data_IF_725452370145
#
_entry.id   IF_725452370145
#
_cell.length_a   1.000
_cell.length_b   1.000
_cell.length_c   1.000
_cell.angle_alpha   90.00
_cell.angle_beta   90.00
_cell.angle_gamma   90.00
#
_symmetry.space_group_name_H-M   'P 1'
#
loop_
_entity.id
_entity.type
_entity.pdbx_description
1 polymer ?
#
# COMPACT_ATOMS: atom_id res chain seq x y z
N UNK A 1 27.89 34.20 -1.73
CA UNK A 1 27.23 33.99 -2.58
C UNK A 1 27.28 32.15 -2.85
N UNK A 2 26.05 31.76 -2.48
CA UNK A 2 25.76 30.24 -2.94
C UNK A 2 25.56 29.66 -4.06
N UNK A 3 25.83 29.06 -4.55
CA UNK A 3 25.28 28.33 -5.76
C UNK A 3 24.12 27.81 -5.77
N UNK A 4 23.09 28.06 -6.65
CA UNK A 4 21.89 27.55 -7.08
C UNK A 4 22.14 26.53 -8.12
N UNK A 5 21.89 25.44 -7.66
CA UNK A 5 21.85 24.43 -8.53
C UNK A 5 20.75 23.92 -8.96
N UNK A 6 20.96 23.86 -10.46
CA UNK A 6 19.37 23.26 -11.08
C UNK A 6 18.55 22.23 -10.40
N UNK A 7 17.22 22.58 -10.08
CA UNK A 7 16.13 21.77 -9.37
C UNK A 7 15.79 20.75 -10.45
N UNK A 8 16.86 19.37 -10.14
CA UNK A 8 16.15 18.03 -10.94
C UNK A 8 14.43 17.67 -10.95
N UNK A 9 13.88 17.87 -12.11
CA UNK A 9 13.07 17.37 -11.64
C UNK A 9 12.72 15.98 -12.34
N UNK A 10 12.11 14.68 -10.93
CA UNK A 10 12.06 13.60 -11.26
C UNK A 10 11.44 13.28 -13.50
N UNK A 11 11.85 12.03 -13.32
CA UNK A 11 11.03 12.01 -14.58
C UNK A 11 10.04 11.38 -14.48
N UNK A 12 9.18 12.55 -14.85
CA UNK A 12 7.18 12.79 -15.01
C UNK A 12 6.96 11.74 -16.19
N UNK A 13 8.05 10.90 -16.95
CA UNK A 13 7.63 10.99 -18.51
C UNK A 13 6.93 9.52 -18.68
N UNK A 14 7.39 8.03 -17.80
CA UNK A 14 6.47 7.05 -18.77
C UNK A 14 5.99 6.54 -17.37
N UNK A 15 4.50 7.23 -17.05
CA UNK A 15 3.75 6.45 -15.78
C UNK A 15 2.70 5.91 -16.79
N UNK A 16 2.44 4.56 -17.39
CA UNK A 16 1.55 4.29 -17.21
C UNK A 16 0.42 4.59 -18.33
N UNK A 17 -0.33 5.19 -19.05
CA UNK A 17 -1.19 5.97 -19.51
C UNK A 17 -2.47 5.45 -18.71
N UNK A 18 -2.76 5.75 -17.78
CA UNK A 18 -4.14 5.24 -17.12
C UNK A 18 -5.01 6.38 -17.97
N UNK A 19 -6.24 5.47 -18.53
CA UNK A 19 -7.30 6.13 -18.91
C UNK A 19 -8.16 6.32 -18.14
N UNK A 20 -7.71 7.64 -17.44
CA UNK A 20 -8.76 8.48 -16.59
C UNK A 20 -10.09 9.40 -16.80
N UNK A 21 -10.82 8.65 -18.54
CA UNK A 21 -11.65 9.07 -19.27
C UNK A 21 -12.70 9.04 -18.72
N UNK A 22 -13.71 9.64 -18.23
CA UNK A 22 -14.80 9.67 -17.82
C UNK A 22 -15.84 8.95 -16.60
N UNK A 23 -15.42 9.73 -15.99
CA UNK A 23 -16.33 9.88 -14.67
C UNK A 23 -16.30 10.83 -13.96
N UNK A 24 -17.24 12.17 -13.86
CA UNK A 24 -17.44 12.70 -12.98
C UNK A 24 -18.13 12.11 -11.74
N UNK A 25 -17.23 12.01 -10.79
CA UNK A 25 -18.15 11.46 -9.49
C UNK A 25 -18.73 13.12 -8.71
N UNK A 26 -19.62 13.18 -8.63
CA UNK A 26 -20.24 14.18 -8.03
C UNK A 26 -19.81 14.04 -6.31
N UNK A 27 -19.55 15.42 -6.12
CA UNK A 27 -18.72 15.66 -4.68
C UNK A 27 -19.79 15.65 -3.82
N UNK A 28 -20.63 14.66 -3.01
CA UNK A 28 -21.63 14.96 -2.36
C UNK A 28 -20.94 15.55 -0.96
N UNK A 29 -21.44 16.42 -1.01
CA UNK A 29 -21.10 17.13 0.82
C UNK A 29 -21.54 16.71 2.22
N UNK A 30 -20.98 15.69 2.53
CA UNK A 30 -21.74 15.21 3.65
C UNK A 30 -21.12 15.57 4.67
N UNK A 31 -22.29 16.61 5.76
CA UNK A 31 -22.19 16.42 6.77
C UNK A 31 -21.49 15.69 8.06
N UNK A 32 -21.22 16.17 8.90
CA UNK A 32 -20.18 15.16 10.49
C UNK A 32 -20.72 14.26 11.23
N UNK A 33 -20.44 12.83 10.60
CA UNK A 33 -21.15 11.75 11.32
C UNK A 33 -20.75 10.76 10.51
N UNK A 34 -19.22 10.59 10.96
CA UNK A 34 -18.97 9.06 9.89
C UNK A 34 -19.36 7.80 9.40
N UNK A 35 -20.01 7.97 8.91
CA UNK A 35 -20.53 6.55 7.56
C UNK A 35 -20.21 6.74 6.65
N UNK A 36 -18.31 6.30 7.44
CA UNK A 36 -17.52 5.80 6.07
C UNK A 36 -18.01 4.58 5.32
N UNK A 37 -18.13 5.29 4.12
CA UNK A 37 -18.55 3.86 2.82
C UNK A 37 -17.20 4.13 2.12
N UNK A 38 -17.15 2.33 1.71
CA UNK A 38 -15.96 2.17 0.80
C UNK A 38 -16.56 2.51 -0.44
N UNK A 39 -15.21 3.17 -1.56
CA UNK A 39 -15.51 3.41 -2.64
C UNK A 39 -15.61 2.49 -3.25
N UNK A 40 -16.82 1.79 -3.94
CA UNK A 40 -16.75 0.61 -5.00
C UNK A 40 -16.40 0.83 -5.85
N UNK A 41 -15.57 1.24 -6.48
CA UNK A 41 -15.22 1.74 -7.98
C UNK A 41 -14.85 0.14 -9.23
N UNK A 42 -15.03 -0.46 -9.76
CA UNK A 42 -15.16 -0.98 -10.35
C UNK A 42 -13.75 -0.25 -11.30
N UNK A 43 -12.69 -1.11 -11.63
CA UNK A 43 -11.56 -1.25 -12.58
C UNK A 43 -10.88 -0.19 -11.60
N UNK A 44 -11.04 0.81 -10.30
CA UNK A 44 -10.41 1.32 -9.38
C UNK A 44 -8.67 1.49 -9.32
N UNK A 45 -8.16 2.26 -8.85
CA UNK A 45 -6.90 2.71 -8.38
C UNK A 45 -6.94 2.68 -6.97
N UNK A 46 -6.70 2.37 -5.89
CA UNK A 46 -6.19 2.02 -4.66
C UNK A 46 -5.11 2.28 -4.13
N UNK A 47 -5.29 3.42 -3.32
CA UNK A 47 -3.91 2.82 -2.26
C UNK A 47 -4.53 2.43 -1.19
N UNK A 48 -3.84 1.44 -0.01
CA UNK A 48 -3.87 0.86 1.27
C UNK A 48 -2.79 0.94 2.21
N UNK A 49 -3.40 1.21 3.35
CA UNK A 49 -2.52 0.90 4.88
C UNK A 49 -2.75 0.05 5.29
N UNK A 50 -2.17 -1.54 5.73
CA UNK A 50 -2.42 -2.76 6.19
C UNK A 50 -1.68 -2.60 7.21
N UNK A 51 -2.15 -2.69 8.54
CA UNK A 51 -1.41 -3.28 9.98
C UNK A 51 -1.48 -3.82 10.28
N UNK A 52 -1.11 -4.76 11.23
CA UNK A 52 -1.02 -5.79 11.86
C UNK A 52 -1.32 -5.24 13.49
N UNK A 53 -1.71 -5.79 13.88
CA UNK A 53 -2.30 -6.03 15.41
C UNK A 53 -1.54 -5.71 16.19
N UNK A 54 -0.63 -5.95 16.61
CA UNK A 54 0.85 -5.61 17.40
C UNK A 54 1.79 -4.89 17.10
N UNK A 55 1.80 -3.71 17.00
CA UNK A 55 2.84 -2.65 15.90
C UNK A 55 4.35 -2.52 16.63
N UNK A 56 4.83 -3.70 17.95
CA UNK A 56 6.02 -3.67 17.85
C UNK A 56 6.69 -4.84 17.54
N UNK A 57 6.34 -5.30 16.68
CA UNK A 57 6.90 -6.77 16.05
C UNK A 57 6.96 -6.50 14.59
N UNK A 58 8.23 -7.25 14.07
CA UNK A 58 8.68 -7.30 12.86
C UNK A 58 8.59 -8.33 11.91
N UNK A 59 7.28 -9.33 12.16
CA UNK A 59 6.15 -9.96 11.98
C UNK A 59 6.40 -10.46 10.49
N UNK A 60 6.22 -8.72 9.35
CA UNK A 60 6.01 -8.70 8.09
C UNK A 60 7.08 -8.92 7.29
N UNK A 61 8.32 -8.53 7.62
CA UNK A 61 9.75 -8.81 7.67
C UNK A 61 10.52 -10.18 7.83
N UNK A 62 10.21 -10.85 9.12
CA UNK A 62 10.43 -11.69 9.46
C UNK A 62 10.04 -13.17 8.79
N UNK A 63 8.98 -12.98 8.27
CA UNK A 63 7.95 -13.92 7.51
C UNK A 63 7.17 -13.22 6.12
N UNK A 64 8.53 -13.14 5.45
CA UNK A 64 8.34 -11.97 4.05
C UNK A 64 8.13 -13.42 2.78
N UNK A 65 8.31 -14.16 2.83
CA UNK A 65 8.41 -15.30 2.12
C UNK A 65 6.90 -15.79 2.47
N UNK A 66 6.20 -16.04 3.18
CA UNK A 66 4.91 -16.30 3.50
C UNK A 66 4.09 -15.28 3.37
N UNK A 67 4.12 -14.12 3.32
CA UNK A 67 3.35 -12.67 2.92
C UNK A 67 3.18 -12.92 1.48
N UNK A 68 4.65 -12.90 0.53
CA UNK A 68 4.79 -12.74 -0.51
C UNK A 68 3.84 -14.05 -1.08
N UNK A 69 4.00 -15.29 -0.91
CA UNK A 69 3.09 -16.52 -1.34
C UNK A 69 1.97 -16.21 -1.13
N UNK A 70 1.67 -15.51 0.12
CA UNK A 70 0.09 -15.12 0.12
C UNK A 70 -0.73 -14.18 -0.78
N UNK A 71 0.02 -13.56 -1.06
CA UNK A 71 -0.21 -12.42 -2.20
C UNK A 71 -0.26 -12.93 -3.23
N UNK A 72 0.77 -14.14 -4.01
CA UNK A 72 0.63 -14.29 -5.27
C UNK A 72 -0.67 -15.89 -5.49
N UNK A 73 -0.63 -16.37 -4.42
CA UNK A 73 -2.18 -17.45 -4.74
C UNK A 73 -3.19 -16.43 -4.56
N UNK A 74 -3.65 -15.38 -3.89
CA UNK A 74 -4.69 -14.72 -3.73
C UNK A 74 -4.52 -14.03 -5.41
N UNK A 75 -3.51 -13.93 -6.13
CA UNK A 75 -3.21 -12.63 -7.42
C UNK A 75 -4.01 -13.88 -8.51
N UNK A 76 -3.52 -15.24 -8.09
CA UNK A 76 -3.83 -16.23 -9.32
C UNK A 76 -5.79 -16.51 -9.24
N UNK A 77 -6.35 -16.36 -8.07
CA UNK A 77 -7.43 -16.62 -8.15
C UNK A 77 -8.24 -15.34 -8.25
N UNK A 78 -8.08 -13.96 -7.96
CA UNK A 78 -8.63 -12.69 -8.14
C UNK A 78 -7.67 -11.82 -8.30
N UNK A 79 -7.23 -11.74 -9.87
CA UNK A 79 -6.41 -10.89 -9.83
C UNK A 79 -6.77 -9.67 -9.74
N UNK A 80 -5.07 -8.67 -9.82
CA UNK A 80 -5.24 -7.17 -9.67
C UNK A 80 -3.76 -7.11 -9.75
N UNK A 81 -3.44 -5.54 -10.31
CA UNK A 81 -2.23 -5.06 -10.71
C UNK A 81 -1.80 -4.80 -9.45
N UNK A 82 -0.25 -5.31 -9.06
CA UNK A 82 0.41 -4.12 -8.07
C UNK A 82 1.23 -3.30 -8.54
N UNK A 83 0.71 -1.56 -8.60
CA UNK A 83 1.48 -0.59 -9.27
C UNK A 83 2.95 -0.40 -8.10
N UNK A 84 2.67 0.02 -6.81
CA UNK A 84 3.28 -0.22 -5.78
C UNK A 84 3.31 -1.14 -4.84
N UNK A 85 3.68 -1.11 -4.00
CA UNK A 85 3.81 -2.01 -3.02
C UNK A 85 5.56 -1.91 -1.99
N UNK A 86 5.17 -1.91 -0.55
CA UNK A 86 6.14 -1.81 0.13
C UNK A 86 5.68 -2.69 1.79
N UNK A 87 6.51 -2.95 2.35
CA UNK A 87 6.49 -3.79 3.62
C UNK A 87 7.34 -3.55 4.65
N UNK A 88 6.98 -2.66 5.71
CA UNK A 88 7.51 -2.41 6.84
C UNK A 88 7.16 -3.47 7.38
N UNK A 89 7.87 -3.78 9.00
CA UNK A 89 8.32 -4.84 9.84
C UNK A 89 6.81 -5.31 10.40
N UNK A 90 5.73 -4.00 10.80
CA UNK A 90 4.42 -4.04 11.20
C UNK A 90 3.20 -3.45 10.48
N UNK A 91 3.43 -3.08 9.29
CA UNK A 91 2.53 -2.75 8.23
C UNK A 91 3.38 -2.90 7.13
N UNK A 92 2.13 -2.46 5.78
CA UNK A 92 2.45 -2.25 4.72
C UNK A 92 1.64 -1.17 3.80
N UNK A 93 2.06 -1.32 3.19
CA UNK A 93 1.52 -0.08 2.07
C UNK A 93 1.27 -0.70 0.72
N UNK A 94 0.41 -0.58 -0.24
CA UNK A 94 0.14 -0.68 -1.54
C UNK A 94 -0.54 0.13 -2.32
N UNK A 95 -0.63 0.21 -3.44
CA UNK A 95 -1.22 1.00 -4.47
C UNK A 95 -1.61 0.14 -5.77
N UNK A 96 -2.49 -0.36 -5.57
CA UNK A 96 -3.20 -1.58 -6.71
C UNK A 96 -4.28 -1.05 -7.72
N UNK A 97 -4.11 -1.78 -8.86
CA UNK A 97 -4.98 -1.53 -9.88
C UNK A 97 -6.36 -2.51 -9.85
N UNK A 98 -7.01 -2.64 -9.73
CA UNK A 98 -8.44 -4.08 -10.25
C UNK A 98 -8.57 -4.03 -11.53
N UNK A 99 -8.93 -5.36 -11.91
CA UNK A 99 -9.42 -5.44 -13.04
C UNK A 99 -10.72 -4.54 -13.39
N UNK A 100 -11.06 -4.67 -14.91
CA UNK A 100 -12.08 -3.88 -15.33
C UNK A 100 -13.73 -4.57 -14.67
N UNK A 101 -14.49 -3.83 -14.10
CA UNK A 101 -15.90 -4.61 -13.72
C UNK A 101 -15.74 -4.98 -12.25
N UNK A 102 -14.60 -5.08 -11.82
CA UNK A 102 -14.14 -5.47 -10.27
C UNK A 102 -13.85 -4.18 -9.74
N UNK A 103 -14.61 -4.36 -8.04
CA UNK A 103 -14.52 -3.49 -7.26
C UNK A 103 -13.92 -3.78 -5.74
N UNK A 104 -13.95 -5.42 -5.73
CA UNK A 104 -13.69 -6.17 -4.62
C UNK A 104 -12.45 -6.43 -4.20
N UNK A 105 -11.78 -4.82 -3.76
CA UNK A 105 -10.14 -5.56 -2.89
C UNK A 105 -10.30 -5.77 -1.46
N UNK A 106 -11.66 -6.21 -1.13
CA UNK A 106 -12.12 -6.73 0.26
C UNK A 106 -11.64 -7.98 0.69
N UNK A 107 -12.17 -9.08 -0.50
CA UNK A 107 -12.02 -9.69 -0.50
C UNK A 107 -10.83 -10.43 -1.11
N UNK A 108 -10.08 -9.37 -0.96
CA UNK A 108 -8.31 -9.93 -1.75
C UNK A 108 -7.52 -9.91 -0.29
N UNK A 109 -7.67 -8.89 0.10
CA UNK A 109 -7.23 -8.41 1.07
C UNK A 109 -7.94 -9.23 2.32
N UNK A 110 -8.71 -9.50 2.68
CA UNK A 110 -9.60 -10.90 3.80
C UNK A 110 -8.80 -11.96 3.44
N UNK A 111 -8.43 -12.82 2.05
CA UNK A 111 -7.70 -13.77 1.74
C UNK A 111 -6.53 -13.70 2.10
N UNK A 112 -5.90 -12.86 1.95
CA UNK A 112 -3.84 -12.27 1.99
C UNK A 112 -4.06 -12.32 3.42
N UNK A 113 -4.72 -11.78 3.89
CA UNK A 113 -4.47 -11.46 5.79
C UNK A 113 -4.88 -12.78 6.20
N UNK A 114 -6.12 -14.02 5.33
CA UNK A 114 -6.05 -15.40 5.92
C UNK A 114 -5.26 -16.37 5.78
N UNK A 115 -4.55 -16.38 4.43
CA UNK A 115 -3.41 -17.42 3.93
C UNK A 115 -2.07 -17.06 4.84
N UNK A 116 -1.98 -15.51 4.86
CA UNK A 116 -0.33 -15.38 5.64
C UNK A 116 -0.85 -15.63 7.47
N UNK A 117 -2.19 -15.34 7.93
CA UNK A 117 -2.40 -15.49 9.34
C UNK A 117 -2.48 -17.41 9.59
N UNK A 118 -2.30 -18.21 8.64
CA UNK A 118 -3.04 -19.92 8.64
C UNK A 118 -1.38 -20.08 8.29
N UNK A 119 -0.55 -19.54 7.76
CA UNK A 119 1.04 -19.76 7.47
C UNK A 119 2.13 -19.80 8.83
N UNK A 120 1.31 -19.31 9.68
CA UNK A 120 1.87 -18.35 11.01
C UNK A 120 1.78 -19.92 12.26
N UNK A 121 2.52 -20.25 13.33
CA UNK A 121 2.79 -20.57 14.09
C UNK A 121 1.38 -20.44 15.23
N UNK A 122 0.64 -21.06 15.71
CA UNK A 122 -0.08 -20.56 16.57
C UNK A 122 0.80 -20.21 18.36
N UNK A 123 0.83 -18.82 17.99
CA UNK A 123 1.34 -18.39 19.40
C UNK A 123 0.64 -17.39 19.54
N UNK A 124 -0.46 -16.45 19.30
CA UNK A 124 -0.45 -15.61 19.61
C UNK A 124 -1.52 -15.07 21.10
N UNK A 125 -1.60 -14.59 21.93
CA UNK A 125 -2.45 -13.94 22.91
C UNK A 125 -3.85 -13.44 22.35
N UNK A 126 -4.97 -14.56 22.34
CA UNK A 126 -6.28 -14.32 22.22
C UNK A 126 -7.41 -13.56 23.31
N UNK A 127 -7.48 -13.02 23.00
CA UNK A 127 -8.92 -11.74 23.73
C UNK A 127 -9.89 -13.10 23.42
N UNK A 128 -11.15 -13.42 24.82
CA UNK A 128 -12.19 -13.90 24.32
C UNK A 128 -12.83 -13.87 23.46
N UNK A 129 -13.34 -12.78 23.13
CA UNK A 129 -14.17 -12.24 21.45
C UNK A 129 -13.19 -12.52 20.39
N UNK A 130 -12.21 -12.72 20.38
CA UNK A 130 -11.56 -12.95 19.17
C UNK A 130 -11.74 -14.45 19.14
N UNK A 131 -11.27 -15.57 19.96
CA UNK A 131 -11.28 -16.85 20.09
C UNK A 131 -12.86 -16.95 19.83
N UNK A 132 -13.71 -16.53 20.10
CA UNK A 132 -15.27 -16.74 19.52
C UNK A 132 -15.60 -16.56 18.54
N UNK A 133 -14.55 -15.60 17.52
CA UNK A 133 -14.80 -15.54 16.05
C UNK A 133 -13.95 -16.15 15.50
N UNK A 134 -13.04 -17.02 16.10
CA UNK A 134 -11.52 -17.84 15.05
C UNK A 134 -10.68 -16.80 14.39
N UNK A 135 -10.76 -15.77 15.24
CA UNK A 135 -9.30 -14.41 14.75
C UNK A 135 -8.49 -14.97 15.68
N UNK A 136 -7.45 -15.00 14.40
CA UNK A 136 -5.90 -15.11 14.65
C UNK A 136 -5.16 -14.20 15.17
N UNK A 137 -5.94 -12.77 15.75
CA UNK A 137 -5.00 -11.21 16.00
C UNK A 137 -3.85 -11.03 15.58
N UNK A 138 -3.20 -11.45 14.40
CA UNK A 138 -2.21 -11.23 13.75
C UNK A 138 -2.12 -9.72 13.04
N UNK A 139 -3.88 -9.49 12.36
CA UNK A 139 -3.77 -8.23 11.78
C UNK A 139 -5.14 -7.77 12.40
N UNK A 140 -4.70 -6.01 12.19
CA UNK A 140 -6.12 -5.30 12.99
C UNK A 140 -7.48 -5.82 11.58
N UNK A 141 -8.06 -5.44 12.35
CA UNK A 141 -9.68 -5.97 11.25
C UNK A 141 -9.78 -5.44 9.84
N UNK A 142 -9.82 -3.90 10.33
CA UNK A 142 -9.65 -2.47 9.44
C UNK A 142 -8.21 -2.34 8.62
N UNK A 143 -8.68 -1.85 7.21
CA UNK A 143 -7.55 -1.32 6.78
C UNK A 143 -7.63 0.24 6.29
N UNK A 144 -7.17 1.02 5.88
CA UNK A 144 -7.42 2.16 5.15
C UNK A 144 -7.09 2.03 3.84
N UNK A 145 -8.10 2.70 3.08
CA UNK A 145 -8.03 2.69 1.72
C UNK A 145 -8.19 4.18 0.94
N UNK A 146 -7.52 4.49 0.22
CA UNK A 146 -7.86 6.07 -0.83
C UNK A 146 -8.10 5.32 -2.12
N UNK A 147 -9.58 6.04 -2.75
CA UNK A 147 -9.41 5.73 -4.33
C UNK A 147 -8.56 7.03 -4.85
N UNK A 148 -7.59 6.68 -5.94
CA UNK A 148 -6.58 7.56 -6.32
C UNK A 148 -7.17 7.69 -7.75
N UNK A 149 -7.65 9.08 -7.69
CA UNK A 149 -8.35 10.43 -8.82
C UNK A 149 -7.59 10.57 -10.01
N UNK A 150 -6.43 10.91 -9.98
CA UNK A 150 -5.94 11.09 -11.08
C UNK A 150 -4.52 11.20 -10.78
N UNK A 151 -3.27 11.12 -11.60
CA UNK A 151 -1.71 11.00 -11.71
C UNK A 151 -1.09 11.45 -11.17
N UNK A 152 -1.77 12.84 -10.32
CA UNK A 152 -1.13 13.58 -9.35
C UNK A 152 -0.69 12.95 -8.08
N UNK A 153 -2.52 12.08 -7.69
CA UNK A 153 -2.87 11.22 -6.68
C UNK A 153 -2.30 10.33 -6.85
N UNK A 154 -1.87 9.57 -7.67
CA UNK A 154 -1.28 8.40 -7.86
C UNK A 154 0.23 8.41 -7.84
N UNK A 155 1.05 9.75 -8.82
CA UNK A 155 2.15 9.80 -7.91
C UNK A 155 2.56 10.03 -7.01
N UNK A 156 1.94 10.73 -6.17
CA UNK A 156 2.08 10.94 -4.29
C UNK A 156 1.66 9.34 -3.75
N UNK A 157 0.86 8.83 -3.83
CA UNK A 157 0.93 7.70 -3.30
C UNK A 157 1.64 6.61 -3.54
N UNK A 158 2.58 6.13 -5.06
CA UNK A 158 3.77 5.55 -5.53
C UNK A 158 4.64 6.13 -4.64
N UNK A 159 4.80 7.61 -4.61
CA UNK A 159 6.18 8.29 -4.20
C UNK A 159 5.93 7.82 -2.20
N UNK A 160 5.07 8.24 -1.66
CA UNK A 160 4.79 7.58 -0.52
C UNK A 160 5.19 6.15 -0.29
N UNK A 161 5.11 5.43 -0.54
CA UNK A 161 5.22 3.79 -0.55
C UNK A 161 6.35 3.71 -0.80
N UNK A 162 7.30 4.31 -1.24
CA UNK A 162 8.52 4.06 -2.04
C UNK A 162 9.52 5.08 -0.43
N UNK A 163 9.02 6.04 -0.11
CA UNK A 163 9.92 6.82 0.67
C UNK A 163 9.59 6.46 2.21
N UNK A 164 8.62 5.09 2.34
CA UNK A 164 8.18 5.06 3.44
C UNK A 164 9.29 4.93 4.74
N UNK A 165 10.42 3.66 3.90
CA UNK A 165 11.38 3.12 4.95
C UNK A 165 12.02 3.88 5.26
N UNK A 166 12.17 5.30 4.83
CA UNK A 166 13.24 6.26 5.00
C UNK A 166 12.50 7.28 6.15
N UNK A 167 11.18 7.39 6.15
CA UNK A 167 10.47 7.75 7.02
C UNK A 167 10.56 7.70 8.49
N UNK A 168 10.78 6.06 8.40
CA UNK A 168 10.76 5.18 9.98
C UNK A 168 11.75 4.88 9.98
N UNK A 169 12.74 5.08 9.67
CA UNK A 169 14.38 6.04 9.57
C UNK A 169 15.01 3.67 9.82
N UNK A 170 14.17 3.19 8.82
CA UNK A 170 15.11 1.82 8.86
C UNK A 170 15.72 1.96 7.91
N UNK A 171 15.91 2.72 6.88
CA UNK A 171 17.12 2.83 5.92
C UNK A 171 17.24 4.49 5.91
N UNK A 172 18.93 4.38 4.97
CA UNK A 172 19.29 5.91 4.89
C UNK A 172 19.43 5.96 3.27
N UNK A 173 18.61 5.30 2.63
CA UNK A 173 18.12 5.84 1.12
C UNK A 173 17.14 4.69 0.85
N UNK A 174 16.36 4.58 -0.33
CA UNK A 174 15.29 4.06 -0.56
C UNK A 174 15.50 2.82 -0.92
N UNK A 175 16.80 2.79 -1.83
CA UNK A 175 17.15 1.79 -2.38
C UNK A 175 17.80 0.77 -1.71
N UNK A 176 18.13 1.15 -0.22
CA UNK A 176 18.35 0.03 0.62
C UNK A 176 17.42 -0.78 1.54
N UNK A 177 16.37 -0.80 0.94
CA UNK A 177 15.19 -0.98 1.81
C UNK A 177 14.36 -2.35 0.65
N UNK A 178 15.19 -3.56 1.19
CA UNK A 178 14.66 -4.63 0.13
C UNK A 178 13.39 -5.15 0.19
N UNK A 179 12.60 -4.57 1.22
CA UNK A 179 10.85 -5.13 0.46
C UNK A 179 9.79 -4.18 0.38
N UNK A 180 10.32 -3.79 -0.72
CA UNK A 180 9.78 -2.63 -1.79
C UNK A 180 10.19 -2.86 -3.45
N UNK A 181 8.77 -2.55 -3.96
CA UNK A 181 8.64 -2.69 -5.45
C UNK A 181 9.55 -1.70 -6.31
N UNK A 182 9.93 -0.45 -5.41
CA UNK A 182 10.93 0.27 -6.10
C UNK A 182 12.10 -0.21 -6.74
N UNK A 183 12.53 -1.47 -6.69
CA UNK A 183 13.63 -1.94 -7.52
C UNK A 183 13.17 -2.76 -8.52
N UNK A 184 11.57 -2.85 -8.65
CA UNK A 184 11.44 -3.20 -10.13
C UNK A 184 11.25 -2.46 -10.79
N UNK A 185 10.66 -0.73 -10.42
CA UNK A 185 10.71 0.28 -10.87
C UNK A 185 11.82 0.96 -11.64
N UNK A 186 12.72 0.79 -10.55
CA UNK A 186 14.22 0.83 -11.05
C UNK A 186 14.78 0.22 -12.04
N UNK A 187 14.53 -0.90 -11.98
CA UNK A 187 15.03 -1.70 -13.62
C UNK A 187 14.19 -1.32 -14.19
N UNK A 188 12.54 -1.14 -14.81
CA UNK A 188 11.64 -0.55 -15.83
C UNK A 188 12.16 0.63 -16.00
N UNK A 189 13.15 1.49 -15.26
CA UNK A 189 13.50 2.89 -16.02
C UNK A 189 12.49 3.87 -15.34
N UNK A 190 11.62 3.39 -14.33
CA UNK A 190 10.71 4.58 -14.12
C UNK A 190 11.11 5.76 -12.76
N UNK A 191 11.99 4.94 -12.24
CA UNK A 191 12.74 5.87 -10.98
C UNK A 191 14.32 5.59 -11.51
N UNK A 192 15.01 6.69 -11.23
CA UNK A 192 16.54 6.86 -11.08
C UNK A 192 16.25 6.24 -9.30
N UNK A 193 17.89 5.45 -9.38
CA UNK A 193 18.58 4.36 -8.14
C UNK A 193 18.68 5.02 -7.57
N UNK A 194 18.98 6.79 -7.59
CA UNK A 194 18.86 7.27 -6.33
C UNK A 194 18.04 8.40 -5.92
N UNK A 195 17.02 7.72 -6.06
CA UNK A 195 15.63 8.64 -6.20
C UNK A 195 15.46 8.81 -4.65
N UNK A 196 15.33 9.51 -3.84
CA UNK A 196 15.32 9.75 -1.74
C UNK A 196 13.83 10.66 -2.38
N UNK A 197 12.59 11.00 -2.66
CA UNK A 197 11.67 11.35 -2.80
C UNK A 197 12.21 12.82 -2.42
N UNK A 198 11.22 14.48 -2.36
CA UNK A 198 11.00 15.32 -1.87
C UNK A 198 10.29 15.38 -0.47
N UNK A 199 11.23 16.03 0.45
CA UNK A 199 10.25 16.53 1.66
C UNK A 199 9.05 16.72 1.89
N UNK A 200 8.39 17.35 0.69
CA UNK A 200 7.09 17.48 0.56
C UNK A 200 5.79 15.94 0.60
N UNK A 201 6.26 15.21 -0.26
CA UNK A 201 5.81 14.07 0.05
C UNK A 201 5.59 13.76 0.95
N UNK A 202 6.31 13.76 2.17
CA UNK A 202 5.80 13.36 2.99
C UNK A 202 4.52 13.65 4.23
N UNK A 203 3.23 13.56 3.57
CA UNK A 203 1.77 13.73 3.92
C UNK A 203 2.09 12.35 5.17
N UNK A 204 0.67 12.76 6.53
CA UNK A 204 0.41 11.53 6.63
C UNK A 204 -0.53 11.23 5.76
N UNK A 205 -0.52 9.80 5.66
CA UNK A 205 -1.46 9.15 4.51
C UNK A 205 -1.85 7.79 6.04
N UNK A 206 -3.02 7.79 6.65
CA UNK A 206 -3.43 6.41 7.42
C UNK A 206 -2.81 5.91 8.23
N UNK A 207 -1.95 6.60 8.84
CA UNK A 207 -1.17 5.92 9.83
C UNK A 207 -1.21 6.33 11.37
N UNK A 208 -2.26 5.73 12.20
CA UNK A 208 -2.60 6.50 13.07
C UNK A 208 -2.72 4.47 14.23
#
# INVERSE_FOLDING_TARGET
MKPTGPRKRGPMGVIRRFNFHNRQVECAVLSPMSNYRRALVPGGCFFFTVNLLERRQTLLVDQIAGLREAVATTRQGHPFSIDAFVVLPDHLHAVWTLPQGDSDFSTRWRMIKSRFAKALPKQERLSAVRKARGERGIWQRRFWEHLIRDEADYARHVEYCYINPLKHRLVWRVRDWPYSSFHRDVRAGLFPADWGGDAETIGEFGER
#
